data_IF_389768397508
#
_entry.id   IF_389768397508
#
_cell.length_a   1.000
_cell.length_b   1.000
_cell.length_c   1.000
_cell.angle_alpha   90.00
_cell.angle_beta   90.00
_cell.angle_gamma   90.00
#
_symmetry.space_group_name_H-M   'P 1'
#
loop_
_entity.id
_entity.type
_entity.pdbx_description
1 polymer ?
#
# COMPACT_ATOMS: atom_id res chain seq x y z
N UNK A 1 -3.53 -2.38 -9.38
CA UNK A 1 -3.03 -1.76 -8.85
C UNK A 1 -3.52 -0.69 -7.59
N UNK A 2 -3.35 -0.06 -6.70
CA UNK A 2 -4.07 0.25 -5.72
C UNK A 2 -2.96 1.56 -5.22
N UNK A 3 -4.09 2.70 -4.71
CA UNK A 3 -3.49 3.82 -4.77
C UNK A 3 -3.71 4.14 -3.04
N UNK A 4 -2.71 3.98 -2.24
CA UNK A 4 -2.54 3.54 -1.09
C UNK A 4 -2.07 5.00 -0.33
N UNK A 5 -2.56 5.42 0.90
CA UNK A 5 -2.12 6.68 1.38
C UNK A 5 -1.52 6.32 2.55
N UNK A 6 0.09 6.42 3.19
CA UNK A 6 0.80 6.14 4.00
C UNK A 6 1.19 7.37 4.72
N UNK A 7 1.11 7.88 5.75
CA UNK A 7 2.01 8.63 6.59
C UNK A 7 3.76 9.11 6.03
N UNK A 8 3.49 10.69 5.77
CA UNK A 8 4.93 10.86 5.21
C UNK A 8 6.13 10.34 6.63
N UNK A 9 5.79 10.43 7.65
CA UNK A 9 6.69 9.86 9.30
C UNK A 9 7.61 8.83 8.67
N UNK A 10 6.51 7.68 7.96
CA UNK A 10 7.32 6.55 7.41
C UNK A 10 8.32 6.65 6.33
N UNK A 11 9.25 6.45 6.95
CA UNK A 11 10.67 6.57 5.83
C UNK A 11 10.44 5.48 4.85
N UNK A 12 10.72 5.45 3.76
CA UNK A 12 11.05 4.94 2.34
C UNK A 12 12.09 4.02 2.72
N UNK A 13 13.25 4.51 3.31
CA UNK A 13 13.95 3.68 3.59
C UNK A 13 14.07 2.63 4.20
N UNK A 14 13.37 2.78 4.88
CA UNK A 14 12.65 1.60 6.04
C UNK A 14 11.97 0.43 5.58
N UNK A 15 12.30 -0.58 4.65
CA UNK A 15 11.26 -1.30 3.63
C UNK A 15 10.14 -2.00 4.72
N UNK A 16 10.89 -2.64 5.63
CA UNK A 16 9.95 -3.28 6.55
C UNK A 16 9.32 -2.50 7.16
N UNK A 17 9.25 -1.49 7.75
CA UNK A 17 8.06 -0.51 8.74
C UNK A 17 7.44 -0.20 7.07
N UNK A 18 7.31 0.31 6.13
CA UNK A 18 6.68 0.58 5.33
C UNK A 18 6.23 -0.42 4.02
N UNK A 19 6.74 -1.79 4.19
CA UNK A 19 5.83 -3.00 3.88
C UNK A 19 4.49 -2.90 5.18
N UNK A 20 5.15 -2.90 6.20
CA UNK A 20 3.71 -3.16 7.31
C UNK A 20 2.76 -2.40 7.61
N UNK A 21 3.17 -1.42 6.78
CA UNK A 21 2.08 0.43 6.76
C UNK A 21 1.00 -0.01 5.48
N UNK A 22 1.80 -0.47 4.69
CA UNK A 22 0.99 -0.64 3.16
C UNK A 22 0.33 -2.05 3.68
N UNK A 23 0.68 -2.91 3.95
CA UNK A 23 -0.04 -4.19 4.66
C UNK A 23 -1.36 -4.05 5.62
N UNK A 24 -1.20 -2.62 6.35
CA UNK A 24 -2.35 -2.75 7.19
C UNK A 24 -3.45 -1.54 6.04
N UNK A 25 -2.99 -0.49 5.46
CA UNK A 25 -4.14 0.12 4.73
C UNK A 25 -4.45 -1.04 3.13
N UNK A 26 -3.71 -1.74 2.94
CA UNK A 26 -4.90 -2.93 2.03
C UNK A 26 -5.47 -3.50 2.73
N UNK A 27 -4.81 -4.12 4.15
CA UNK A 27 -5.99 -4.88 4.56
C UNK A 27 -7.15 -4.36 5.24
N UNK A 28 -7.10 -3.20 5.50
CA UNK A 28 -8.53 -2.33 5.42
C UNK A 28 -9.56 -1.86 4.50
N UNK A 29 -8.98 -1.92 3.16
CA UNK A 29 -10.11 -1.57 1.91
C UNK A 29 -10.11 -3.23 1.07
N UNK A 30 -9.50 -3.92 1.94
CA UNK A 30 -10.01 -5.42 1.34
C UNK A 30 -11.71 -5.77 1.37
N UNK A 31 -12.24 -6.39 0.00
CA UNK A 31 -13.36 -6.65 0.49
C UNK A 31 -13.82 -7.75 1.34
N UNK A 32 -14.85 -8.00 1.64
CA UNK A 32 -15.15 -8.99 2.37
C UNK A 32 -15.04 -10.50 1.31
N UNK A 33 -14.43 -11.49 2.24
CA UNK A 33 -14.06 -13.07 1.35
C UNK A 33 -12.92 -12.87 0.66
N UNK A 34 -11.65 -11.65 0.70
CA UNK A 34 -10.61 -11.58 0.43
C UNK A 34 -9.62 -11.64 1.29
N UNK A 35 -8.80 -12.30 1.79
CA UNK A 35 -7.55 -12.19 2.58
C UNK A 35 -6.25 -11.92 1.93
N UNK A 36 -5.73 -11.11 2.56
CA UNK A 36 -4.59 -10.56 2.38
C UNK A 36 -3.56 -10.98 2.42
N UNK A 37 -2.48 -12.18 1.72
CA UNK A 37 -1.70 -12.93 1.39
C UNK A 37 0.13 -12.07 1.70
N UNK A 38 0.01 -11.43 1.60
CA UNK A 38 0.95 -10.07 1.18
C UNK A 38 1.20 -9.05 0.02
N UNK A 39 1.90 -8.17 0.61
CA UNK A 39 2.36 -6.97 -0.19
C UNK A 39 3.47 -7.63 -1.40
N UNK A 40 3.83 -7.00 -2.51
CA UNK A 40 5.19 -7.77 -3.37
C UNK A 40 6.09 -6.82 -3.43
N UNK A 41 5.06 -5.38 -4.12
CA UNK A 41 5.72 -4.36 -4.41
C UNK A 41 5.27 -3.11 -3.76
N UNK A 42 6.08 -2.43 -4.11
CA UNK A 42 5.22 -0.99 -4.02
C UNK A 42 6.05 0.24 -5.36
N UNK A 43 5.24 1.15 -5.58
CA UNK A 43 6.10 2.47 -6.29
C UNK A 43 5.36 3.55 -5.24
N UNK A 44 6.28 4.82 -4.99
CA UNK A 44 6.12 6.01 -4.25
C UNK A 44 5.53 6.80 -5.41
N UNK A 45 4.36 7.43 -5.16
CA UNK A 45 3.88 8.50 -6.08
C UNK A 45 3.22 7.76 -7.47
N UNK A 46 3.49 6.34 -7.70
CA UNK A 46 2.72 5.92 -8.36
C UNK A 46 3.51 6.24 -9.97
N UNK A 47 4.78 6.94 -10.12
CA UNK A 47 4.95 7.45 -11.63
C UNK A 47 3.98 8.78 -11.21
N UNK A 48 4.11 9.45 -12.74
CA UNK A 48 2.68 10.21 -13.02
C UNK A 48 1.57 10.19 -12.92
N UNK A 49 1.06 9.06 -12.33
CA UNK A 49 -0.52 8.57 -12.16
C UNK A 49 -1.11 9.13 -10.88
N UNK A 50 0.13 9.55 -9.78
CA UNK A 50 -0.62 10.63 -8.33
C UNK A 50 0.17 11.89 -8.37
N UNK A 51 -0.77 12.80 -7.82
CA UNK A 51 -0.45 14.23 -7.72
C UNK A 51 0.10 14.10 -6.42
N UNK A 52 1.33 14.38 -5.70
CA UNK A 52 2.00 14.50 -4.84
C UNK A 52 1.22 15.23 -3.77
N UNK A 53 0.76 14.72 -2.34
CA UNK A 53 0.17 15.74 -1.54
C UNK A 53 0.92 15.69 -0.33
N UNK A 54 0.83 17.13 0.39
CA UNK A 54 1.36 17.72 1.12
C UNK A 54 2.10 17.07 2.34
N UNK A 55 0.98 16.47 2.96
CA UNK A 55 0.49 15.76 3.81
C UNK A 55 0.65 14.28 3.93
N UNK A 56 0.34 13.64 3.08
CA UNK A 56 0.84 12.39 2.88
C UNK A 56 1.55 11.33 1.93
N UNK A 57 1.85 10.54 1.73
CA UNK A 57 2.72 9.86 0.77
C UNK A 57 2.06 8.77 -0.02
N UNK A 58 1.86 8.77 -1.09
CA UNK A 58 0.97 7.71 -2.01
C UNK A 58 2.01 6.90 -2.66
N UNK A 59 1.24 5.52 -2.90
CA UNK A 59 1.98 4.43 -3.25
C UNK A 59 0.91 3.53 -3.97
N UNK A 60 1.79 3.17 -5.38
CA UNK A 60 0.92 2.22 -6.15
C UNK A 60 1.89 0.84 -5.34
N UNK A 61 0.75 -0.24 -5.11
CA UNK A 61 0.81 -1.18 -4.29
C UNK A 61 0.17 -2.03 -5.55
N UNK A 62 1.18 -3.31 -5.27
CA UNK A 62 0.95 -4.68 -5.98
C UNK A 62 0.74 -5.54 -4.61
N UNK A 63 -0.13 -6.68 -4.48
CA UNK A 63 -0.03 -7.23 -3.29
C UNK A 63 -1.20 -8.59 -3.61
N UNK A 64 -0.45 -9.81 -3.24
CA UNK A 64 -1.28 -11.10 -3.44
C UNK A 64 -3.00 -11.38 -2.27
N UNK A 65 -3.68 -12.03 -3.34
CA UNK A 65 -4.91 -12.09 -1.94
C UNK A 65 -5.36 -13.38 -2.14
N UNK A 66 -6.20 -14.31 -0.89
CA UNK A 66 -6.22 -15.73 -1.22
C UNK A 66 -8.08 -15.51 -1.37
N UNK A 67 -9.03 -15.93 -1.84
CA UNK A 67 -10.50 -15.73 -2.25
C UNK A 67 -11.21 -16.68 -0.74
N UNK A 68 -11.75 -16.18 -0.09
CA UNK A 68 -12.12 -17.32 0.94
C UNK A 68 -13.69 -17.38 0.58
N UNK A 69 -13.83 -18.67 -0.42
CA UNK A 69 -14.77 -19.13 -0.61
C UNK A 69 -15.61 -19.95 0.13
#
# INVERSE_FOLDING_TARGET
>A
MWDVEVSRDIDCYDVERLRAALTDVVYQQLSPGKQLLRVVSWCPDGGPLFRPKADARRFAVAYEVALSV
#
